data_IF_516951961339
#
_entry.id   IF_516951961339
#
_cell.length_a   1.000
_cell.length_b   1.000
_cell.length_c   1.000
_cell.angle_alpha   90.00
_cell.angle_beta   90.00
_cell.angle_gamma   90.00
#
_symmetry.space_group_name_H-M   'P 1'
#
loop_
_entity.id
_entity.type
_entity.pdbx_description
1 polymer ?
#
# COMPACT_ATOMS: atom_id res chain seq x y z
N UNK A 1 10.59 -9.26 0.78
CA UNK A 1 10.54 -7.97 1.57
C UNK A 1 9.32 -7.71 0.29
N UNK A 2 8.53 -7.07 0.27
CA UNK A 2 7.54 -6.95 -0.25
C UNK A 2 6.74 -5.30 0.14
N UNK A 3 6.56 -4.87 -1.07
CA UNK A 3 6.37 -3.13 -0.98
C UNK A 3 5.32 -2.41 -1.84
N UNK A 4 3.92 -1.74 -1.41
CA UNK A 4 3.09 -1.36 -2.30
C UNK A 4 2.70 -0.30 -2.09
N UNK A 5 2.61 0.38 -3.26
CA UNK A 5 2.27 2.11 -3.09
C UNK A 5 0.88 2.49 -3.93
N UNK A 6 0.18 2.86 -3.07
CA UNK A 6 -1.15 3.50 -3.59
C UNK A 6 -1.48 4.65 -4.32
N UNK A 7 -1.62 4.66 -5.87
CA UNK A 7 -1.72 6.01 -6.16
C UNK A 7 -3.00 6.46 -6.66
N UNK A 8 -3.34 7.65 -6.59
CA UNK A 8 -4.49 8.29 -7.38
C UNK A 8 -4.32 9.52 -8.14
N UNK A 9 -4.87 9.82 -9.52
CA UNK A 9 -4.31 10.52 -10.09
C UNK A 9 -2.99 11.51 -10.28
N UNK A 10 -2.57 10.20 -10.11
CA UNK A 10 -0.56 10.84 -10.13
C UNK A 10 -0.08 11.09 -8.42
N UNK A 11 -1.07 10.97 -7.40
CA UNK A 11 -0.70 11.47 -6.33
C UNK A 11 -0.42 10.24 -5.26
N UNK A 12 0.49 9.97 -4.54
CA UNK A 12 0.53 9.06 -3.86
C UNK A 12 -0.36 9.18 -2.39
N UNK A 13 -1.01 8.55 -2.51
CA UNK A 13 -2.28 8.46 -1.06
C UNK A 13 -1.39 7.36 0.25
N UNK A 14 -0.31 6.60 0.26
CA UNK A 14 0.37 5.62 0.82
C UNK A 14 1.16 4.49 0.43
N UNK A 15 2.14 4.48 1.38
CA UNK A 15 2.85 3.01 1.08
C UNK A 15 3.02 1.99 2.33
N UNK A 16 3.49 1.15 2.07
CA UNK A 16 3.49 -0.09 2.94
C UNK A 16 4.57 -1.01 2.15
N UNK A 17 4.93 -1.92 3.57
CA UNK A 17 5.61 -2.61 3.24
C UNK A 17 6.03 -3.96 4.70
N UNK A 18 5.85 -5.47 4.21
CA UNK A 18 5.75 -5.98 4.93
C UNK A 18 7.06 -6.34 5.82
N UNK A 19 6.89 -5.95 7.18
CA UNK A 19 8.07 -5.51 8.29
C UNK A 19 8.50 -6.68 8.70
N UNK A 20 8.18 -7.84 9.27
CA UNK A 20 8.34 -9.18 9.64
C UNK A 20 7.46 -10.07 9.41
N UNK A 21 8.44 -11.12 9.93
CA UNK A 21 7.68 -12.72 9.50
C UNK A 21 5.96 -13.04 10.10
N UNK A 22 5.12 -13.04 9.28
CA UNK A 22 3.80 -13.39 9.58
C UNK A 22 3.25 -12.35 9.90
N UNK A 23 3.51 -10.64 9.56
CA UNK A 23 2.98 -9.46 10.19
C UNK A 23 2.17 -9.20 8.77
N UNK A 24 1.74 -8.08 8.23
CA UNK A 24 0.91 -8.13 7.57
C UNK A 24 1.66 -7.76 5.88
N UNK A 25 1.06 -7.77 4.82
CA UNK A 25 1.73 -7.68 3.76
C UNK A 25 1.48 -6.26 3.34
N UNK A 26 2.51 -5.66 2.40
CA UNK A 26 2.68 -4.84 2.00
C UNK A 26 1.59 -4.00 1.67
N UNK A 27 0.65 -4.28 0.35
CA UNK A 27 -0.53 -4.27 0.10
C UNK A 27 -1.16 -3.91 1.45
N UNK A 28 -1.49 -4.81 2.55
CA UNK A 28 -2.26 -4.82 3.48
C UNK A 28 -1.77 -3.70 4.59
N UNK A 29 -0.45 -2.96 4.32
CA UNK A 29 0.05 -1.78 5.25
C UNK A 29 -0.28 -0.75 4.89
N UNK A 30 -0.02 -0.88 3.55
CA UNK A 30 -0.30 0.81 2.81
C UNK A 30 -2.30 1.25 3.05
N UNK A 31 -2.86 -0.17 2.66
CA UNK A 31 -4.42 0.30 3.19
C UNK A 31 -4.24 1.19 4.63
N UNK A 32 -3.89 0.31 5.27
CA UNK A 32 -4.03 0.68 6.44
C UNK A 32 -3.58 2.20 6.91
N UNK A 33 -2.58 2.32 6.47
CA UNK A 33 -1.76 3.45 6.36
C UNK A 33 -2.38 4.63 5.68
N UNK A 34 -3.27 4.09 4.52
CA UNK A 34 -4.47 5.29 3.78
C UNK A 34 -5.49 6.14 5.05
N UNK A 35 -5.20 7.38 5.12
CA UNK A 35 -6.16 8.37 5.71
C UNK A 35 -7.27 8.64 4.87
N UNK A 36 -7.65 8.04 4.15
CA UNK A 36 -8.97 8.22 3.25
C UNK A 36 -9.43 6.92 1.90
N UNK A 37 -10.35 6.73 1.41
CA UNK A 37 -10.84 6.34 0.62
C UNK A 37 -9.54 5.69 -0.47
N UNK A 38 -9.62 4.29 -0.77
CA UNK A 38 -8.83 3.79 -1.71
C UNK A 38 -9.66 3.33 -3.31
N UNK A 39 -11.07 3.72 -3.23
CA UNK A 39 -11.50 3.31 -4.38
C UNK A 39 -11.22 3.98 -5.45
N UNK A 40 -10.86 3.37 -6.50
CA UNK A 40 -10.12 3.89 -7.79
C UNK A 40 -8.77 4.38 -7.77
N UNK A 41 -7.92 3.95 -7.03
CA UNK A 41 -6.29 3.92 -6.78
C UNK A 41 -5.99 3.31 -7.68
N UNK A 42 -4.68 3.32 -7.98
CA UNK A 42 -3.73 1.98 -8.36
C UNK A 42 -2.91 1.82 -7.31
N UNK A 43 -2.71 0.86 -7.47
CA UNK A 43 -1.41 -0.13 -6.37
C UNK A 43 -0.36 -1.06 -7.50
N UNK A 44 0.83 -0.25 -6.75
CA UNK A 44 1.82 -0.82 -7.39
C UNK A 44 2.56 -1.99 -6.45
N UNK A 45 2.65 -3.21 -6.38
CA UNK A 45 3.19 -3.66 -5.64
C UNK A 45 4.47 -4.90 -6.41
N UNK A 46 5.55 -4.95 -5.55
CA UNK A 46 6.72 -5.33 -5.58
C UNK A 46 6.98 -6.79 -6.26
N UNK A 47 5.61 -7.47 -5.89
CA UNK A 47 5.58 -9.41 -5.96
C UNK A 47 4.46 -9.22 -6.64
#
# INVERSE_FOLDING_TARGET
MVGCVLVRGGCVLAEGWHREFGGPHGEVDALERTGEDTVGATAYVSL
#
